data_IF_007385806350
#
_entry.id   IF_007385806350
#
_cell.length_a   1.000
_cell.length_b   1.000
_cell.length_c   1.000
_cell.angle_alpha   90.00
_cell.angle_beta   90.00
_cell.angle_gamma   90.00
#
_symmetry.space_group_name_H-M   'P 1'
#
loop_
_entity.id
_entity.type
_entity.pdbx_description
1 polymer ?
#
# COMPACT_ATOMS: atom_id res chain seq x y z
N UNK A 1 -2.63 16.06 3.06
CA UNK A 1 -2.25 14.83 3.34
C UNK A 1 -0.55 14.90 3.51
N UNK A 2 -0.57 14.82 4.82
CA UNK A 2 1.11 14.61 4.72
C UNK A 2 1.44 13.51 4.53
N UNK A 3 2.65 13.13 4.06
CA UNK A 3 3.31 11.61 3.50
C UNK A 3 4.16 11.20 4.98
N UNK A 4 4.28 9.99 5.57
CA UNK A 4 5.13 9.45 6.64
C UNK A 4 6.64 9.97 6.22
N UNK A 5 7.45 10.49 6.83
CA UNK A 5 8.85 10.67 7.08
C UNK A 5 9.55 8.97 6.83
N UNK A 6 8.86 7.79 7.23
CA UNK A 6 9.39 6.82 7.06
C UNK A 6 9.21 5.95 5.48
N UNK A 7 8.42 6.82 4.68
CA UNK A 7 8.17 6.54 3.61
C UNK A 7 9.16 7.07 2.40
N UNK A 8 9.39 8.51 2.49
CA UNK A 8 10.40 9.23 1.93
C UNK A 8 11.93 8.37 2.35
N UNK A 9 12.22 8.09 4.14
CA UNK A 9 13.41 7.35 4.18
C UNK A 9 13.78 6.23 3.09
N UNK A 10 12.65 5.42 3.04
CA UNK A 10 12.65 4.10 2.41
C UNK A 10 12.60 4.45 0.93
N UNK A 11 12.03 5.34 0.30
CA UNK A 11 12.59 5.65 -1.23
C UNK A 11 13.70 6.63 -1.59
N UNK A 12 14.61 6.77 -0.08
CA UNK A 12 15.87 7.72 -0.51
C UNK A 12 15.62 8.69 -1.36
N UNK A 13 14.70 9.87 -1.13
CA UNK A 13 14.16 10.94 -1.59
C UNK A 13 13.73 11.98 -0.43
N UNK A 14 14.16 13.07 -0.78
CA UNK A 14 13.66 14.35 -0.01
C UNK A 14 12.50 14.95 -0.44
N UNK A 15 11.60 14.87 -1.61
CA UNK A 15 10.40 14.88 -1.64
C UNK A 15 9.48 13.36 -2.25
N UNK A 16 8.42 13.22 -2.22
CA UNK A 16 7.84 12.49 -2.15
C UNK A 16 5.82 13.14 -2.48
N UNK A 17 5.38 12.93 -3.21
CA UNK A 17 4.42 12.93 -3.41
C UNK A 17 2.88 12.10 -3.85
N UNK A 18 1.86 12.27 -3.48
CA UNK A 18 0.67 11.34 -4.07
C UNK A 18 0.57 11.37 -5.83
N UNK A 19 0.75 10.35 -6.13
CA UNK A 19 -0.08 10.14 -7.87
C UNK A 19 -0.88 11.04 -7.93
N UNK A 20 -1.37 11.35 -8.98
CA UNK A 20 -2.73 12.27 -9.47
C UNK A 20 -3.91 10.80 -9.57
N UNK A 21 -5.00 10.90 -9.27
CA UNK A 21 -6.06 9.98 -9.62
C UNK A 21 -5.86 9.05 -10.73
N UNK A 22 -5.76 10.08 -11.73
CA UNK A 22 -5.86 9.63 -13.22
C UNK A 22 -4.57 8.88 -13.64
N UNK A 23 -3.80 9.12 -12.93
CA UNK A 23 -2.58 8.53 -13.22
C UNK A 23 -2.39 7.10 -12.32
N UNK A 24 -2.45 7.74 -10.99
CA UNK A 24 -2.72 6.17 -10.19
C UNK A 24 -3.80 4.66 -10.69
N UNK A 25 -4.86 4.98 -12.00
CA UNK A 25 -5.98 4.13 -11.88
C UNK A 25 -5.23 3.60 -13.56
N UNK A 26 -4.53 4.65 -14.27
CA UNK A 26 -3.74 4.33 -15.40
C UNK A 26 -2.91 3.04 -15.14
N UNK A 27 -2.04 3.76 -14.27
CA UNK A 27 -0.48 2.94 -13.54
C UNK A 27 -1.10 1.46 -13.12
N UNK A 28 -2.25 1.55 -12.73
CA UNK A 28 -2.52 0.23 -12.03
C UNK A 28 -3.30 -0.77 -12.31
N UNK A 29 -4.18 -0.13 -13.90
CA UNK A 29 -5.01 -1.06 -14.19
C UNK A 29 -6.55 -1.10 -12.97
N UNK A 30 -6.50 -0.16 -12.08
CA UNK A 30 -7.38 -0.69 -11.04
C UNK A 30 -8.40 0.79 -10.94
N UNK A 31 -9.71 0.64 -10.71
CA UNK A 31 -10.62 1.77 -10.31
C UNK A 31 -10.07 2.42 -9.23
N UNK A 32 -10.35 4.08 -9.02
CA UNK A 32 -9.88 4.70 -7.78
C UNK A 32 -10.69 4.39 -6.74
N UNK A 33 -10.35 4.07 -5.58
CA UNK A 33 -11.06 3.39 -4.30
C UNK A 33 -11.29 1.90 -4.57
N UNK A 34 -10.87 1.24 -5.82
CA UNK A 34 -11.05 -0.39 -5.66
C UNK A 34 -9.17 -0.68 -5.62
N UNK A 35 -8.09 0.62 -5.64
CA UNK A 35 -6.72 -0.09 -6.28
C UNK A 35 -5.92 -1.01 -4.70
N UNK A 36 -5.64 -2.14 -5.17
CA UNK A 36 -4.92 -3.34 -3.95
C UNK A 36 -3.58 -3.21 -3.90
N UNK A 37 -2.97 -3.39 -3.11
CA UNK A 37 -1.40 -4.46 -3.24
C UNK A 37 -1.25 -5.34 -4.21
N UNK A 38 -2.24 -6.13 -4.86
CA UNK A 38 -2.15 -7.23 -5.42
C UNK A 38 -2.57 -7.04 -6.72
N UNK A 39 -1.63 -7.49 -7.48
CA UNK A 39 -1.49 -7.26 -9.43
C UNK A 39 -0.67 -5.87 -9.75
N UNK A 40 -0.26 -4.94 -9.02
CA UNK A 40 0.56 -4.18 -9.03
C UNK A 40 1.50 -4.67 -10.11
N UNK A 41 2.08 -3.21 -10.92
CA UNK A 41 3.71 -3.85 -11.72
C UNK A 41 4.58 -3.54 -10.63
N UNK A 42 5.46 -5.57 -10.99
CA UNK A 42 6.25 -5.84 -10.65
C UNK A 42 7.44 -4.96 -9.36
N UNK A 43 7.84 -4.30 -10.35
CA UNK A 43 9.27 -3.32 -9.89
C UNK A 43 8.92 -2.03 -8.64
N UNK A 44 7.21 -2.30 -8.25
CA UNK A 44 6.71 -1.25 -7.68
C UNK A 44 7.46 -1.89 -5.87
N UNK A 45 7.76 -1.21 -5.05
CA UNK A 45 7.69 -1.43 -3.46
C UNK A 45 6.42 -1.70 -3.02
N UNK A 46 6.00 -2.91 -2.30
CA UNK A 46 4.60 -2.39 -1.38
C UNK A 46 5.27 -2.54 -0.18
N UNK A 47 4.86 -1.07 0.27
CA UNK A 47 5.55 -0.70 2.14
C UNK A 47 4.02 -1.69 2.81
N UNK A 48 4.14 -2.57 3.60
CA UNK A 48 3.70 -2.94 4.66
C UNK A 48 3.56 -2.88 6.25
N UNK A 49 3.27 -1.80 7.14
CA UNK A 49 3.15 -2.06 8.33
C UNK A 49 3.20 -4.06 8.93
N UNK A 50 3.92 -3.99 9.85
CA UNK A 50 3.87 -5.13 10.84
C UNK A 50 2.88 -5.66 11.19
N UNK A 51 2.12 -4.50 12.08
CA UNK A 51 0.97 -4.48 12.95
C UNK A 51 -0.24 -5.27 11.94
N UNK A 52 -0.08 -5.07 10.53
CA UNK A 52 -1.24 -5.48 9.50
C UNK A 52 -1.33 -7.01 9.18
N UNK A 53 0.00 -8.02 9.85
CA UNK A 53 -0.03 -8.79 9.19
C UNK A 53 -0.17 -9.61 10.46
N UNK A 54 -0.55 -9.30 11.20
CA UNK A 54 -1.26 -10.07 12.53
C UNK A 54 -2.38 -10.05 12.59
N UNK A 55 -3.26 -9.00 11.83
CA UNK A 55 -4.73 -9.03 11.75
C UNK A 55 -5.08 -9.92 11.03
N UNK A 56 -6.31 -10.55 11.82
CA UNK A 56 -7.09 -12.19 11.39
C UNK A 56 -7.42 -12.14 10.33
N UNK A 57 -8.09 -10.63 10.24
CA UNK A 57 -8.88 -10.48 8.60
C UNK A 57 -8.47 -8.76 7.68
N UNK A 58 -7.93 -9.06 6.87
CA UNK A 58 -7.50 -7.47 6.45
C UNK A 58 -8.70 -7.53 5.18
N UNK A 59 -9.76 -6.21 5.05
CA UNK A 59 -10.65 -5.86 4.11
C UNK A 59 -9.49 -4.92 3.58
N UNK A 60 -9.55 -5.19 2.05
CA UNK A 60 -8.48 -4.27 0.99
C UNK A 60 -9.00 -4.06 -0.01
N UNK A 61 -8.73 -3.53 -1.14
CA UNK A 61 -9.23 -3.40 -2.67
C UNK A 61 -9.30 -4.34 -3.22
N UNK A 62 -10.28 -4.46 -4.27
CA UNK A 62 -10.72 -5.98 -5.30
C UNK A 62 -9.59 -5.62 -6.40
N UNK A 63 -9.44 -4.29 -6.85
CA UNK A 63 -9.12 -3.64 -8.29
C UNK A 63 -10.20 -2.73 -8.90
N UNK A 64 -11.59 -3.08 -7.92
CA UNK A 64 -12.61 -2.65 -8.67
C UNK A 64 -13.15 -2.08 -7.40
N UNK A 65 -13.99 -0.62 -7.49
CA UNK A 65 -14.82 0.00 -6.63
C UNK A 65 -16.33 -0.99 -5.66
N UNK A 66 -16.78 -1.34 -6.41
CA UNK A 66 -17.97 -2.02 -6.11
C UNK A 66 -17.78 -3.49 -5.51
N UNK A 67 -16.44 -3.60 -4.88
CA UNK A 67 -16.29 -5.18 -4.32
C UNK A 67 -15.13 -4.87 -3.67
N UNK A 68 -14.86 -5.74 -2.33
CA UNK A 68 -13.34 -5.36 -1.26
C UNK A 68 -13.26 -7.39 -1.35
N UNK A 69 -11.91 -7.21 -1.01
CA UNK A 69 -11.32 -8.63 -0.94
C UNK A 69 -11.33 -8.91 0.95
N UNK A 70 -11.55 -9.71 1.28
CA UNK A 70 -11.00 -9.95 2.59
C UNK A 70 -10.25 -11.26 2.80
N UNK A 71 -8.83 -11.36 3.70
CA UNK A 71 -8.18 -12.56 3.85
C UNK A 71 -7.40 -11.94 5.15
N UNK A 72 -6.81 -13.23 5.61
CA UNK A 72 -5.73 -12.96 6.36
C UNK A 72 -4.54 -11.81 6.34
N UNK A 73 -4.36 -10.95 7.26
CA UNK A 73 -3.28 -9.91 7.08
C UNK A 73 -2.16 -10.75 6.61
N UNK A 74 -1.48 -11.83 6.99
CA UNK A 74 -0.25 -12.70 6.94
C UNK A 74 -0.32 -12.82 5.55
N UNK A 75 -1.45 -12.89 4.81
CA UNK A 75 -1.17 -13.25 2.98
C UNK A 75 -0.48 -12.07 2.31
N UNK A 76 -0.37 -10.98 2.54
CA UNK A 76 0.29 -9.96 2.17
C UNK A 76 1.72 -9.70 2.46
N UNK A 77 2.31 -10.48 3.30
CA UNK A 77 3.99 -11.07 3.23
C UNK A 77 4.13 -11.89 1.85
N UNK A 78 3.47 -12.39 1.83
CA UNK A 78 3.60 -13.20 0.32
C UNK A 78 3.54 -12.54 -1.29
N UNK A 79 3.19 -11.08 -1.04
CA UNK A 79 2.78 -10.23 -2.60
C UNK A 79 4.42 -10.11 -2.74
N UNK A 80 4.50 -10.35 -4.56
CA UNK A 80 5.44 -9.83 -4.94
C UNK A 80 6.12 -8.16 -4.50
N UNK A 81 7.22 -8.17 -3.70
CA UNK A 81 7.84 -6.82 -3.73
C UNK A 81 7.63 -5.82 -2.57
N UNK A 82 7.00 -6.75 -1.66
CA UNK A 82 6.77 -6.40 -0.44
C UNK A 82 7.64 -5.94 0.59
N UNK A 83 7.81 -5.12 1.50
CA UNK A 83 8.87 -4.17 2.52
C UNK A 83 7.81 -4.82 3.88
N UNK A 84 7.78 -5.53 4.88
CA UNK A 84 7.74 -5.43 5.93
C UNK A 84 8.43 -4.28 7.32
N UNK A 85 7.73 -2.90 7.05
CA UNK A 85 7.89 -1.26 7.65
C UNK A 85 7.42 -1.55 9.39
N UNK A 86 8.20 -1.65 10.40
CA UNK A 86 7.47 -1.46 11.61
C UNK A 86 7.19 -0.28 11.65
N UNK A 87 5.83 0.14 12.19
CA UNK A 87 5.87 1.47 12.87
C UNK A 87 5.38 2.44 11.37
N UNK A 88 4.85 1.91 10.03
CA UNK A 88 4.87 2.55 8.70
C UNK A 88 3.27 3.33 9.25
N UNK A 89 2.28 2.73 9.58
CA UNK A 89 1.20 3.08 10.23
C UNK A 89 0.85 4.17 11.37
N UNK A 90 2.15 4.30 11.66
CA UNK A 90 2.04 5.52 13.03
C UNK A 90 2.21 6.31 12.36
N UNK A 91 1.27 7.88 13.11
CA UNK A 91 2.05 9.25 12.90
C UNK A 91 3.39 9.58 13.39
N UNK A 92 4.10 10.34 12.16
CA UNK A 92 5.63 10.71 13.08
C UNK A 92 5.28 11.41 14.16
N UNK A 93 5.91 11.31 15.09
CA UNK A 93 6.01 12.36 16.03
C UNK A 93 6.52 13.17 15.63
N UNK A 94 5.57 14.61 15.63
CA UNK A 94 5.91 16.30 15.31
C UNK A 94 7.20 16.45 15.71
#
# INVERSE_FOLDING_TARGET
>A
MILNNAVKRRLDVRKASFLSRERATELTEMEFGGITPLGLPGQWPILVDAEVLELPLALIGSGIRKSKRILPGKVLAQVAGVEIVPGLGLLAAG
#
